data_IF_218450857831
#
_entry.id   IF_218450857831
#
_cell.length_a   1.000
_cell.length_b   1.000
_cell.length_c   1.000
_cell.angle_alpha   90.00
_cell.angle_beta   90.00
_cell.angle_gamma   90.00
#
_symmetry.space_group_name_H-M   'P 1'
#
loop_
_entity.id
_entity.type
_entity.pdbx_description
1 polymer ?
#
# COMPACT_ATOMS: atom_id res chain seq x y z
N UNK A 1 -23.00 8.16 7.49
CA UNK A 1 -23.10 6.96 6.90
C UNK A 1 -23.05 5.90 8.22
N UNK A 2 -23.39 5.00 8.20
CA UNK A 2 -23.58 3.71 8.90
C UNK A 2 -22.42 3.03 8.44
N UNK A 3 -22.35 2.39 9.99
CA UNK A 3 -21.03 1.13 9.88
C UNK A 3 -20.97 0.43 8.64
N UNK A 4 -22.50 -0.58 8.59
CA UNK A 4 -22.88 -1.62 7.56
C UNK A 4 -22.97 -0.83 6.31
N UNK A 5 -23.29 0.20 6.44
CA UNK A 5 -23.64 0.92 4.73
C UNK A 5 -21.76 0.59 4.27
N UNK A 6 -20.83 1.35 5.28
CA UNK A 6 -19.62 1.45 4.89
C UNK A 6 -19.00 0.07 4.29
N UNK A 7 -19.43 -1.28 4.49
CA UNK A 7 -19.02 -2.35 4.38
C UNK A 7 -19.67 -3.08 3.18
N UNK A 8 -20.52 -2.47 2.44
CA UNK A 8 -21.22 -2.70 1.27
C UNK A 8 -20.20 -2.85 -0.04
N UNK A 9 -19.12 -2.18 0.14
CA UNK A 9 -18.18 -2.12 -1.14
C UNK A 9 -17.50 -3.47 -0.41
N UNK A 10 -16.85 -4.24 0.55
CA UNK A 10 -16.20 -5.33 0.21
C UNK A 10 -17.32 -6.64 -0.09
N UNK A 11 -18.35 -6.58 -0.42
CA UNK A 11 -19.18 -8.02 -0.64
C UNK A 11 -18.87 -9.31 0.30
N UNK A 12 -18.77 -8.85 1.36
CA UNK A 12 -18.49 -9.98 2.24
C UNK A 12 -19.53 -10.76 2.46
N UNK A 13 -20.36 -10.79 1.70
CA UNK A 13 -21.59 -12.23 2.10
C UNK A 13 -21.56 -13.07 0.77
N UNK A 14 -21.28 -12.67 -0.23
CA UNK A 14 -20.84 -13.11 -1.78
C UNK A 14 -19.77 -13.59 -2.04
N UNK A 15 -19.07 -13.27 -1.25
CA UNK A 15 -17.08 -14.21 -0.95
C UNK A 15 -17.61 -15.98 -0.72
N UNK A 16 -17.29 -16.54 -1.19
CA UNK A 16 -17.39 -18.01 -1.02
C UNK A 16 -16.72 -18.28 0.22
N UNK A 17 -17.09 -19.48 0.79
CA UNK A 17 -16.59 -19.44 2.33
C UNK A 17 -15.57 -20.51 1.72
N UNK A 18 -15.67 -21.43 0.85
CA UNK A 18 -14.39 -22.26 0.41
C UNK A 18 -13.09 -21.39 0.49
N UNK A 19 -13.49 -20.12 -0.30
CA UNK A 19 -11.61 -19.41 -0.46
C UNK A 19 -11.66 -18.80 0.57
N UNK A 20 -12.67 -18.47 1.42
CA UNK A 20 -11.96 -17.62 3.11
C UNK A 20 -11.78 -19.13 3.94
N UNK A 21 -12.00 -19.97 3.82
CA UNK A 21 -11.44 -21.30 4.46
C UNK A 21 -9.92 -21.54 3.91
N UNK A 22 -9.78 -21.35 2.65
CA UNK A 22 -8.58 -21.57 1.72
C UNK A 22 -7.60 -20.50 1.68
N UNK A 23 -8.07 -19.08 1.86
CA UNK A 23 -7.24 -17.75 2.73
C UNK A 23 -6.67 -17.96 3.78
N UNK A 24 -7.50 -18.50 5.17
CA UNK A 24 -7.32 -18.95 6.38
C UNK A 24 -6.20 -20.11 6.33
N UNK A 25 -6.59 -20.92 5.94
CA UNK A 25 -5.76 -22.06 6.10
C UNK A 25 -4.22 -22.50 5.25
N UNK A 26 -4.31 -20.98 4.41
CA UNK A 26 -2.85 -20.61 3.77
C UNK A 26 -1.93 -19.07 5.02
N UNK A 27 -2.72 -19.16 6.39
CA UNK A 27 -2.13 -18.19 7.00
C UNK A 27 -2.32 -16.84 6.66
N UNK A 28 -2.52 -16.50 5.77
CA UNK A 28 -2.60 -15.49 4.69
C UNK A 28 -1.32 -14.89 4.33
N UNK A 29 -0.93 -15.82 3.83
CA UNK A 29 0.92 -15.71 2.66
C UNK A 29 0.76 -16.21 1.73
N UNK A 30 -0.19 -16.35 0.94
CA UNK A 30 -0.66 -16.50 -0.22
C UNK A 30 -1.87 -15.92 -1.09
N UNK A 31 -1.26 -15.06 -2.40
CA UNK A 31 -2.65 -14.21 -2.76
C UNK A 31 -3.42 -15.87 -3.16
N UNK A 32 -4.56 -15.40 -3.40
CA UNK A 32 -6.08 -16.53 -3.95
C UNK A 32 -6.59 -15.45 -4.75
N UNK A 33 -6.95 -15.91 -5.66
CA UNK A 33 -7.84 -15.18 -6.92
C UNK A 33 -9.34 -15.12 -6.36
N UNK A 34 -10.17 -14.79 -6.62
CA UNK A 34 -11.78 -14.37 -6.20
C UNK A 34 -12.21 -15.34 -7.71
N UNK A 35 -13.54 -14.66 -7.66
CA UNK A 35 -14.41 -15.18 -8.91
C UNK A 35 -14.00 -13.82 -9.56
N UNK A 36 -13.89 -13.76 -10.60
CA UNK A 36 -13.48 -12.75 -11.72
C UNK A 36 -14.15 -11.62 -11.58
N UNK A 37 -15.49 -11.02 -11.52
CA UNK A 37 -16.81 -10.52 -10.91
C UNK A 37 -16.18 -9.36 -9.98
N UNK A 38 -16.63 -10.42 -8.82
CA UNK A 38 -15.73 -10.07 -7.35
C UNK A 38 -14.62 -9.35 -7.22
N UNK A 39 -13.68 -9.98 -8.09
CA UNK A 39 -12.36 -8.69 -8.20
C UNK A 39 -11.99 -8.15 -8.39
N UNK A 40 -12.93 -8.02 -10.00
CA UNK A 40 -12.80 -6.49 -10.47
C UNK A 40 -14.16 -5.88 -9.21
N UNK A 41 -15.20 -5.73 -9.08
CA UNK A 41 -15.76 -5.60 -8.23
C UNK A 41 -15.01 -4.69 -7.18
N UNK A 42 -13.67 -5.50 -6.49
CA UNK A 42 -13.51 -5.53 -5.37
C UNK A 42 -11.87 -4.35 -5.70
N UNK A 43 -11.92 -4.70 -7.27
CA UNK A 43 -10.65 -3.52 -7.28
C UNK A 43 -11.03 -2.31 -8.03
N UNK A 44 -12.28 -1.95 -8.28
CA UNK A 44 -13.08 -1.19 -8.94
C UNK A 44 -13.46 -0.01 -7.23
N UNK A 45 -12.80 -0.79 -6.41
CA UNK A 45 -13.34 -0.09 -5.38
C UNK A 45 -12.50 1.65 -4.60
N UNK A 46 -12.84 2.36 -4.42
CA UNK A 46 -11.85 3.83 -4.14
C UNK A 46 -11.28 4.01 -2.77
N UNK A 47 -10.56 4.95 -2.77
CA UNK A 47 -9.94 5.34 -1.49
C UNK A 47 -11.19 5.89 -0.47
N UNK A 48 -11.98 7.04 -1.54
CA UNK A 48 -13.08 7.01 -0.57
C UNK A 48 -13.74 5.96 0.08
N UNK A 49 -14.10 4.69 0.04
CA UNK A 49 -15.26 4.19 0.48
C UNK A 49 -14.51 3.31 1.88
N UNK A 50 -12.68 3.07 1.54
CA UNK A 50 -12.06 2.96 2.68
C UNK A 50 -11.88 3.53 3.32
N UNK A 51 -11.79 4.92 3.17
CA UNK A 51 -11.80 6.26 4.15
C UNK A 51 -13.11 6.37 5.01
N UNK A 52 -14.54 6.33 4.37
CA UNK A 52 -15.38 6.45 4.72
C UNK A 52 -15.42 5.17 5.95
N UNK A 53 -15.24 3.74 5.40
CA UNK A 53 -15.19 2.80 6.77
C UNK A 53 -14.47 2.88 7.81
N UNK A 54 -12.93 3.48 7.63
CA UNK A 54 -12.42 3.94 8.42
C UNK A 54 -12.45 5.00 9.83
N UNK A 55 -13.18 5.64 9.24
CA UNK A 55 -14.12 6.93 10.02
C UNK A 55 -14.86 6.94 10.67
N UNK A 56 -15.71 5.77 10.51
CA UNK A 56 -16.99 4.80 10.44
C UNK A 56 -16.29 3.77 11.96
N UNK A 57 -15.36 3.03 11.65
CA UNK A 57 -14.56 2.55 12.54
C UNK A 57 -14.24 3.52 13.59
N UNK A 58 -13.14 4.71 13.47
CA UNK A 58 -12.83 5.04 14.62
C UNK A 58 -13.80 5.87 15.73
N UNK A 59 -14.83 6.39 14.55
CA UNK A 59 -15.89 7.16 15.24
C UNK A 59 -16.35 6.06 16.58
N UNK A 60 -16.35 4.69 16.67
CA UNK A 60 -17.00 3.33 17.33
C UNK A 60 -16.19 3.94 18.18
N UNK A 61 -14.92 3.03 17.85
CA UNK A 61 -13.29 3.06 18.50
C UNK A 61 -13.18 4.15 19.86
N UNK A 62 -13.73 5.22 19.30
CA UNK A 62 -13.60 6.60 20.13
C UNK A 62 -14.48 6.63 21.15
N UNK A 63 -15.83 5.97 20.82
CA UNK A 63 -16.75 6.20 21.84
C UNK A 63 -16.83 5.04 22.74
N UNK A 64 -16.48 3.84 22.79
CA UNK A 64 -16.51 2.94 23.66
C UNK A 64 -16.43 3.34 25.02
N UNK A 65 -15.98 4.30 25.48
CA UNK A 65 -15.81 4.34 27.00
C UNK A 65 -17.04 5.05 27.61
N UNK A 66 -18.17 5.27 26.71
CA UNK A 66 -19.68 5.37 26.92
C UNK A 66 -20.55 4.19 27.18
N UNK A 67 -20.82 3.76 28.34
CA UNK A 67 -21.43 2.28 28.28
C UNK A 67 -22.84 2.07 27.82
N UNK A 68 -23.12 3.92 26.98
CA UNK A 68 -24.34 3.32 26.18
C UNK A 68 -24.31 3.14 24.94
N UNK A 69 -22.78 3.45 24.59
CA UNK A 69 -22.42 2.55 23.13
C UNK A 69 -22.69 1.35 23.11
N UNK A 70 -23.57 0.37 22.28
CA UNK A 70 -23.38 -0.35 21.77
C UNK A 70 -21.62 -0.73 21.09
N UNK A 71 -21.38 -1.90 21.51
CA UNK A 71 -19.86 -2.56 21.24
C UNK A 71 -20.24 -2.77 19.67
N UNK A 72 -19.18 -2.26 18.90
CA UNK A 72 -19.34 -2.93 17.57
C UNK A 72 -19.12 -4.15 17.14
N UNK A 73 -18.75 -4.90 17.69
CA UNK A 73 -18.60 -6.58 17.86
C UNK A 73 -19.90 -6.96 17.41
N UNK A 74 -21.40 -6.26 18.42
CA UNK A 74 -22.47 -6.68 18.65
C UNK A 74 -23.35 -6.12 17.37
N UNK A 75 -22.66 -4.69 17.05
CA UNK A 75 -23.58 -4.36 15.85
C UNK A 75 -22.81 -5.07 14.40
N UNK A 76 -21.71 -5.44 14.50
CA UNK A 76 -21.46 -6.62 13.30
C UNK A 76 -22.80 -7.86 13.94
N UNK A 77 -22.10 -8.45 14.52
CA UNK A 77 -22.62 -9.97 14.77
C UNK A 77 -24.14 -9.92 14.52
N UNK A 78 -25.21 -8.79 14.84
CA UNK A 78 -26.53 -8.59 14.79
C UNK A 78 -26.91 -8.41 12.92
N UNK A 79 -26.00 -7.28 12.76
CA UNK A 79 -26.18 -7.51 11.02
C UNK A 79 -25.56 -8.58 9.82
N UNK A 80 -25.13 -10.01 10.64
CA UNK A 80 -24.67 -11.14 10.30
C UNK A 80 -23.31 -10.77 9.33
N UNK A 81 -22.50 -9.82 10.47
CA UNK A 81 -21.72 -9.65 9.40
C UNK A 81 -20.27 -10.56 9.44
N UNK A 82 -20.19 -11.38 8.26
CA UNK A 82 -18.74 -12.08 8.04
C UNK A 82 -17.20 -12.00 8.73
N UNK A 83 -17.37 -11.92 9.98
CA UNK A 83 -16.08 -11.66 10.40
C UNK A 83 -14.87 -12.70 9.73
N UNK A 84 -15.17 -13.51 9.36
CA UNK A 84 -13.73 -14.39 8.70
C UNK A 84 -14.02 -13.66 7.14
N UNK A 85 -14.96 -13.41 6.65
CA UNK A 85 -14.68 -12.92 5.56
C UNK A 85 -13.79 -11.31 5.48
N UNK A 86 -14.71 -10.75 6.41
CA UNK A 86 -13.99 -9.35 6.53
C UNK A 86 -12.20 -9.26 7.04
N UNK A 87 -11.59 -10.53 7.46
CA UNK A 87 -10.06 -10.44 7.71
C UNK A 87 -9.97 -11.00 6.24
N UNK A 88 -10.44 -11.89 5.79
CA UNK A 88 -9.61 -12.36 4.36
C UNK A 88 -9.97 -11.55 3.20
N UNK A 89 -10.30 -10.94 3.01
CA UNK A 89 -11.04 -9.38 1.54
C UNK A 89 -9.88 -8.56 1.94
N UNK A 90 -9.67 -8.05 3.65
CA UNK A 90 -8.91 -7.18 3.84
C UNK A 90 -7.60 -7.51 3.53
N UNK A 91 -7.00 -8.38 3.44
CA UNK A 91 -5.74 -9.71 3.61
C UNK A 91 -5.65 -9.93 2.32
N UNK A 92 -6.48 -9.81 1.24
CA UNK A 92 -6.22 -10.02 -0.41
C UNK A 92 -6.01 -8.20 -0.72
N UNK A 93 -6.84 -7.42 -0.56
CA UNK A 93 -6.20 -6.09 -0.78
C UNK A 93 -4.32 -5.66 -0.22
N UNK A 94 -4.32 -6.37 0.90
CA UNK A 94 -3.02 -6.19 1.99
C UNK A 94 -1.86 -6.72 1.05
N UNK A 95 -1.90 -8.17 0.84
CA UNK A 95 -1.37 -9.17 -0.04
C UNK A 95 -1.19 -8.08 -1.97
N UNK A 96 -2.57 -7.67 -2.55
CA UNK A 96 -2.40 -7.35 -3.96
C UNK A 96 -1.31 -6.15 -3.69
N UNK A 97 -1.22 -5.25 -2.68
CA UNK A 97 -0.36 -4.06 -1.71
C UNK A 97 1.52 -4.29 -1.84
N UNK A 98 1.32 -5.61 -1.34
CA UNK A 98 2.95 -5.99 -0.70
C UNK A 98 3.51 -6.86 -2.09
N UNK A 99 2.75 -7.13 -3.53
CA UNK A 99 3.59 -7.32 -4.36
C UNK A 99 4.40 -6.81 -5.17
N UNK A 100 5.63 -6.82 -5.85
CA UNK A 100 6.41 -6.41 -6.37
C UNK A 100 5.88 -5.70 -7.70
N UNK A 101 5.18 -5.86 -8.33
CA UNK A 101 4.08 -5.55 -9.81
C UNK A 101 3.17 -4.42 -9.20
N UNK A 102 2.69 -4.45 -8.31
CA UNK A 102 1.14 -3.58 -7.90
C UNK A 102 1.60 -2.67 -8.27
N UNK A 103 0.13 -2.12 -8.89
CA UNK A 103 0.09 -0.85 -9.38
C UNK A 103 -0.09 0.11 -8.29
N UNK A 104 0.17 1.73 -8.72
CA UNK A 104 -0.14 2.91 -7.13
C UNK A 104 -1.61 1.95 -6.69
N UNK A 105 -2.74 1.88 -7.55
CA UNK A 105 -4.30 1.83 -6.79
C UNK A 105 -4.41 0.54 -5.88
N UNK A 106 -3.58 -0.52 -6.05
CA UNK A 106 -3.70 -1.39 -5.66
C UNK A 106 -2.35 -1.53 -3.82
N UNK A 107 -1.40 -0.44 -4.17
CA UNK A 107 -0.66 -0.19 -2.54
C UNK A 107 -1.28 0.94 -2.08
N UNK A 108 -2.00 1.76 -2.73
CA UNK A 108 -3.38 2.36 -2.04
C UNK A 108 -4.10 1.38 -1.09
N UNK A 109 -5.17 0.92 -1.42
CA UNK A 109 -5.99 0.25 -0.97
C UNK A 109 -5.50 -1.08 -0.27
N UNK A 110 -4.28 -1.51 -0.50
CA UNK A 110 -3.64 -2.44 0.70
C UNK A 110 -2.96 -1.58 1.95
N UNK A 111 -2.64 -0.59 2.06
CA UNK A 111 -2.47 0.48 3.02
C UNK A 111 -3.64 0.76 3.44
N UNK A 112 -4.42 0.91 3.38
CA UNK A 112 -6.11 1.11 3.62
C UNK A 112 -6.54 0.25 4.51
N UNK A 113 -6.11 -0.98 3.44
CA UNK A 113 -6.76 -2.40 4.47
C UNK A 113 -6.09 -2.43 5.37
N UNK A 114 -4.91 -2.50 5.03
CA UNK A 114 -3.67 -2.93 6.70
C UNK A 114 -4.14 -1.78 7.95
N UNK A 115 -4.72 -0.32 7.82
CA UNK A 115 -5.31 0.63 8.31
C UNK A 115 -6.68 -0.11 8.71
N UNK A 116 -7.19 -0.41 8.31
CA UNK A 116 -8.42 -1.08 8.91
C UNK A 116 -8.38 -2.23 9.77
N UNK A 117 -7.20 -3.34 9.01
CA UNK A 117 -6.98 -4.54 10.07
C UNK A 117 -6.83 -3.96 11.37
N UNK A 118 -5.37 -2.92 11.49
CA UNK A 118 -5.06 -2.76 12.58
C UNK A 118 -5.76 -1.91 13.51
N UNK A 119 -7.02 -1.02 13.08
CA UNK A 119 -7.25 -0.35 13.89
C UNK A 119 -8.91 -1.58 14.39
N UNK A 120 -8.97 -2.64 13.35
CA UNK A 120 -9.98 -3.21 14.23
C UNK A 120 -9.57 -4.68 15.32
N UNK A 121 -7.80 -4.30 15.07
CA UNK A 121 -7.10 -5.30 16.20
C UNK A 121 -7.44 -4.31 17.88
N UNK A 122 -7.00 -3.26 17.40
CA UNK A 122 -7.27 -2.00 18.61
C UNK A 122 -8.51 -1.87 19.28
N UNK A 123 -9.90 -2.20 18.88
CA UNK A 123 -10.79 -2.60 19.27
C UNK A 123 -11.07 -3.79 20.58
N UNK A 124 -11.30 -3.36 21.43
CA UNK A 124 -11.27 -3.98 22.78
C UNK A 124 -12.76 -5.82 22.38
N UNK A 125 -11.88 -6.93 22.29
CA UNK A 125 -13.26 -7.49 21.71
C UNK A 125 -12.44 -8.40 20.33
N UNK A 126 -11.22 -7.61 19.95
CA UNK A 126 -10.77 -8.25 18.53
C UNK A 126 -10.55 -9.75 18.73
N UNK A 127 -9.87 -10.21 20.06
CA UNK A 127 -9.47 -12.02 20.54
C UNK A 127 -10.55 -12.59 20.75
N UNK A 128 -11.17 -12.06 21.27
CA UNK A 128 -13.01 -12.87 21.02
C UNK A 128 -13.70 -13.20 20.36
N UNK A 129 -13.93 -12.49 18.87
CA UNK A 129 -13.91 -12.38 17.66
C UNK A 129 -13.51 -12.70 16.52
N UNK A 130 -11.90 -13.36 17.12
CA UNK A 130 -10.91 -14.28 16.27
C UNK A 130 -10.70 -13.31 14.84
N UNK A 131 -10.01 -11.99 15.38
CA UNK A 131 -9.64 -11.19 13.95
C UNK A 131 -8.24 -11.14 13.75
N UNK A 132 -7.42 -11.53 15.47
CA UNK A 132 -6.21 -11.82 15.00
C UNK A 132 -5.72 -12.89 14.73
N UNK A 133 -4.82 -12.27 13.99
CA UNK A 133 -3.90 -13.39 13.34
C UNK A 133 -2.65 -12.76 13.16
N UNK A 134 -1.46 -13.41 13.61
CA UNK A 134 0.10 -12.75 13.38
C UNK A 134 0.94 -12.30 12.26
N UNK A 135 0.75 -13.02 11.52
CA UNK A 135 1.35 -13.12 10.23
C UNK A 135 0.75 -12.35 9.41
N UNK A 136 -0.56 -11.95 9.57
CA UNK A 136 -1.25 -11.02 9.08
C UNK A 136 -1.03 -9.10 9.20
N UNK A 137 -0.39 -9.09 10.97
CA UNK A 137 -0.37 -8.17 11.58
C UNK A 137 0.97 -7.76 10.97
N UNK A 138 2.47 -9.07 11.37
CA UNK A 138 3.52 -8.52 10.45
C UNK A 138 3.47 -8.01 8.88
N UNK A 139 2.56 -8.78 8.33
CA UNK A 139 2.16 -7.87 6.89
C UNK A 139 1.70 -6.90 6.87
N UNK A 140 0.81 -6.38 7.62
CA UNK A 140 0.23 -5.61 7.66
C UNK A 140 1.09 -4.26 8.30
N UNK A 141 1.96 -4.70 9.39
CA UNK A 141 3.43 -3.53 10.23
C UNK A 141 4.41 -3.31 8.78
N UNK A 142 4.92 -4.13 7.89
CA UNK A 142 5.66 -4.76 7.01
C UNK A 142 5.84 -4.10 5.34
N UNK A 143 4.06 -3.52 5.56
CA UNK A 143 3.45 -3.36 3.95
C UNK A 143 3.93 -2.20 3.90
N UNK A 144 4.14 -1.13 4.44
CA UNK A 144 4.67 0.26 4.14
C UNK A 144 6.06 0.51 3.83
N UNK A 145 6.83 -1.04 3.98
CA UNK A 145 8.67 -0.53 3.15
C UNK A 145 8.03 -1.16 1.60
N UNK A 146 7.20 -1.87 1.54
CA UNK A 146 6.83 -2.45 0.36
C UNK A 146 6.07 -1.24 -0.76
N UNK A 147 5.40 -0.58 -0.29
CA UNK A 147 4.62 0.96 -0.94
C UNK A 147 4.94 1.92 -0.99
N UNK A 148 6.13 2.17 0.16
CA UNK A 148 6.86 3.56 -0.52
C UNK A 148 7.82 3.23 -1.75
N UNK A 149 7.56 4.01 -2.49
CA UNK A 149 8.71 4.44 -3.81
C UNK A 149 9.76 4.34 -3.12
N UNK A 150 10.63 3.01 -3.54
CA UNK A 150 11.99 2.80 -4.00
C UNK A 150 12.73 4.32 -4.03
N UNK A 151 13.50 4.43 -3.50
CA UNK A 151 14.24 6.15 -3.17
C UNK A 151 15.07 5.84 -4.49
N UNK A 152 15.14 7.21 -5.53
CA UNK A 152 15.87 6.91 -6.90
C UNK A 152 17.11 6.69 -6.55
N UNK A 153 17.75 5.80 -6.49
CA UNK A 153 19.13 5.54 -6.10
C UNK A 153 20.11 5.02 -7.36
N UNK A 154 19.03 4.92 -8.12
CA UNK A 154 19.70 5.53 -9.87
C UNK A 154 20.09 7.01 -9.73
N UNK A 155 21.18 7.15 -9.18
CA UNK A 155 22.23 8.49 -9.59
C UNK A 155 22.00 8.47 -10.99
N UNK A 156 21.37 10.15 -10.61
CA UNK A 156 20.81 10.79 -12.23
C UNK A 156 22.16 10.83 -13.13
N UNK A 157 22.35 10.27 -14.39
CA UNK A 157 23.55 10.47 -15.46
C UNK A 157 23.90 11.43 -15.35
N UNK A 158 24.76 12.12 -14.75
CA UNK A 158 25.66 13.45 -14.52
C UNK A 158 25.88 13.53 -15.97
N UNK A 159 24.71 14.22 -17.09
CA UNK A 159 25.24 14.53 -17.93
C UNK A 159 26.06 15.41 -17.98
N UNK A 160 27.45 15.26 -18.79
CA UNK A 160 29.27 15.67 -18.62
C UNK A 160 28.91 17.00 -19.45
N UNK A 161 28.21 18.36 -18.78
CA UNK A 161 27.81 19.33 -19.30
C UNK A 161 29.38 19.67 -19.76
N UNK A 162 30.63 20.44 -20.85
CA UNK A 162 31.56 20.33 -21.53
C UNK A 162 31.74 21.49 -21.11
N UNK A 163 32.27 21.54 -19.62
CA UNK A 163 32.55 22.98 -19.18
C UNK A 163 33.62 23.72 -20.44
N UNK A 164 33.81 24.73 -21.13
CA UNK A 164 34.40 25.24 -21.97
C UNK A 164 35.34 26.37 -21.66
N UNK A 165 36.35 25.36 -20.88
CA UNK A 165 37.52 26.39 -20.30
C UNK A 165 38.82 25.83 -20.98
N UNK A 166 39.41 26.43 -21.96
CA UNK A 166 40.96 25.55 -22.24
C UNK A 166 41.96 27.48 -22.54
N UNK A 167 42.88 27.37 -22.19
CA UNK A 167 43.46 28.28 -21.40
C UNK A 167 43.84 29.99 -22.16
N UNK A 168 43.99 30.94 -21.24
CA UNK A 168 43.89 32.21 -22.25
C UNK A 168 45.41 32.34 -22.86
N UNK A 169 45.25 33.11 -23.76
CA UNK A 169 46.56 33.13 -24.36
C UNK A 169 47.67 34.30 -23.91
N UNK A 170 48.93 33.24 -23.07
CA UNK A 170 49.77 33.82 -22.54
C UNK A 170 51.10 34.12 -23.53
N UNK A 171 50.65 35.34 -24.46
CA UNK A 171 52.10 36.21 -25.28
C UNK A 171 53.19 36.16 -24.69
N UNK A 172 54.27 35.52 -25.02
CA UNK A 172 55.52 35.73 -24.98
C UNK A 172 56.38 35.71 -26.37
N UNK A 173 57.50 36.38 -26.48
CA UNK A 173 58.34 37.62 -27.55
C UNK A 173 59.34 36.25 -28.71
N UNK A 174 59.04 36.88 -30.01
CA UNK A 174 59.85 36.29 -31.00
C UNK A 174 61.36 37.01 -31.01
N UNK A 175 62.40 35.58 -30.88
CA UNK A 175 63.93 36.24 -31.21
C UNK A 175 64.75 35.57 -32.23
N UNK A 176 65.00 36.64 -32.99
CA UNK A 176 65.93 36.00 -34.26
C UNK A 176 67.02 35.62 -34.30
N UNK A 177 67.88 35.07 -35.16
CA UNK A 177 67.90 35.12 -36.17
C UNK A 177 68.08 33.70 -36.91
N UNK A 178 68.79 32.91 -38.00
CA UNK A 178 69.62 33.31 -38.91
C UNK A 178 68.96 32.60 -40.57
N UNK A 179 69.97 33.08 -42.03
CA UNK A 179 70.40 32.23 -42.52
C UNK A 179 70.22 30.36 -42.44
N UNK A 180 70.39 29.71 -43.75
CA UNK A 180 70.60 30.15 -45.23
C UNK A 180 69.89 28.72 -45.98
N UNK A 181 69.75 28.24 -47.22
CA UNK A 181 70.45 28.64 -48.40
C UNK A 181 69.08 28.73 -49.60
N UNK A 182 69.52 29.29 -50.79
CA UNK A 182 69.32 29.03 -52.76
C UNK A 182 68.02 28.16 -52.81
N UNK A 183 66.98 28.41 -53.75
CA UNK A 183 67.51 27.87 -54.93
C UNK A 183 67.27 29.25 -56.27
N UNK A 184 67.76 29.51 -57.62
CA UNK A 184 67.50 30.30 -58.59
C UNK A 184 67.19 31.41 -58.38
#
# INVERSE_FOLDING_TARGET
>A
MSLISALQFLRLNEISKAWVDEVWDLEFTESKSLDDAIEDDLSASGDKEFRTLYQCLLAHAANQQDESVQSIWAILGENEVPIKSLVAVLSFFVLAGKDKTSSVQQRVSGLHAASLYLLLLGIPGSIATKVFHEVLLDTCSDLTSHCWPEDSGKKRKKDSAKSSQADGKRSKPQRRETSEVHDT
#
